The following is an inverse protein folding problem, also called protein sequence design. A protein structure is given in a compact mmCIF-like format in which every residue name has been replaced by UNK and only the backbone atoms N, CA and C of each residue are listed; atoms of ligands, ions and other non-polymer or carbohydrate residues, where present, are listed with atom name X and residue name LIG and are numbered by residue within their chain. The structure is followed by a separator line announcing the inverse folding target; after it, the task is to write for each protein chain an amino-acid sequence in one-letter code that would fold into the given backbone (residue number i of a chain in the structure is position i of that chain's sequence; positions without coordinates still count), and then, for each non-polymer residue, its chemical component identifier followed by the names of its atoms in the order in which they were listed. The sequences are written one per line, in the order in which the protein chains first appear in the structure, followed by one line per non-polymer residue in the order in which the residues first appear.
data_IF_705594528173
#
_entry.id   IF_705594528173
#
_cell.length_a   1.000
_cell.length_b   1.000
_cell.length_c   1.000
_cell.angle_alpha   90.00
_cell.angle_beta   90.00
_cell.angle_gamma   90.00
#
_symmetry.space_group_name_H-M   'P 1'
#
loop_
_entity.id
_entity.type
_entity.pdbx_description
1 polymer ?
#
# COMPACT_ATOMS: atom_id res chain seq x y z
N UNK A 1 60.55 33.36 -34.01
CA UNK A 1 60.65 32.38 -34.52
C UNK A 1 59.84 31.71 -33.11
N UNK A 2 60.24 31.85 -32.13
CA UNK A 2 59.84 31.14 -31.02
C UNK A 2 58.23 31.70 -30.26
N UNK A 3 57.46 32.65 -31.09
CA UNK A 3 55.81 32.75 -30.00
C UNK A 3 55.37 32.02 -30.15
N UNK A 4 54.96 31.72 -31.58
CA UNK A 4 53.95 30.68 -31.87
C UNK A 4 53.48 29.41 -31.63
N UNK A 5 55.00 28.95 -30.66
CA UNK A 5 54.83 28.23 -29.60
C UNK A 5 54.04 28.18 -28.29
N UNK A 6 54.32 29.58 -27.90
CA UNK A 6 53.61 30.17 -26.32
C UNK A 6 52.01 30.06 -27.04
N UNK A 7 51.63 30.90 -28.12
CA UNK A 7 50.60 31.40 -28.92
C UNK A 7 49.45 29.77 -28.36
N UNK A 8 50.06 28.89 -28.81
CA UNK A 8 49.39 27.59 -29.18
C UNK A 8 49.02 27.09 -27.63
N UNK A 9 49.91 27.19 -26.45
CA UNK A 9 50.25 26.72 -25.01
C UNK A 9 48.94 27.11 -24.59
N UNK A 10 48.75 28.43 -24.72
CA UNK A 10 47.62 29.98 -24.24
C UNK A 10 46.34 29.27 -24.41
N UNK A 11 46.33 29.26 -25.49
CA UNK A 11 44.83 29.16 -26.99
C UNK A 11 44.59 27.09 -26.10
N UNK A 12 45.58 26.33 -25.97
CA UNK A 12 45.23 24.91 -25.17
C UNK A 12 44.75 25.45 -23.73
N UNK A 13 45.60 25.88 -23.26
CA UNK A 13 45.45 26.19 -21.36
C UNK A 13 43.80 27.06 -21.51
N UNK A 14 43.25 27.76 -22.52
CA UNK A 14 41.73 28.38 -22.64
C UNK A 14 41.06 27.29 -22.69
N UNK A 15 40.78 26.58 -23.85
CA UNK A 15 40.26 25.92 -24.17
C UNK A 15 40.24 24.68 -22.82
N UNK A 16 40.88 23.99 -22.08
CA UNK A 16 41.07 22.99 -21.20
C UNK A 16 40.62 23.51 -19.70
N UNK A 17 40.70 25.45 -19.92
CA UNK A 17 39.95 25.84 -18.94
C UNK A 17 38.12 25.73 -19.37
N UNK A 18 37.88 26.05 -20.34
CA UNK A 18 36.70 25.84 -20.83
C UNK A 18 35.64 24.59 -20.66
N UNK A 19 36.22 23.60 -20.97
CA UNK A 19 36.11 22.01 -20.66
C UNK A 19 35.75 22.13 -19.46
N UNK A 20 36.48 22.17 -18.38
CA UNK A 20 36.64 22.10 -17.13
C UNK A 20 35.27 23.12 -16.44
N UNK A 21 34.86 24.11 -17.01
CA UNK A 21 34.13 25.05 -16.77
C UNK A 21 32.45 24.21 -16.93
N UNK A 22 32.91 23.75 -18.54
CA UNK A 22 31.46 23.10 -18.78
C UNK A 22 31.55 21.82 -18.16
N UNK A 23 31.96 21.03 -18.09
CA UNK A 23 31.77 19.85 -17.34
C UNK A 23 31.40 20.12 -15.98
N UNK A 24 32.02 21.01 -15.13
CA UNK A 24 31.63 21.55 -13.70
C UNK A 24 29.72 22.22 -13.80
N UNK A 25 29.46 22.52 -14.86
CA UNK A 25 28.52 23.41 -15.04
C UNK A 25 27.49 21.84 -15.38
N UNK A 26 27.71 21.03 -16.26
CA UNK A 26 26.90 19.69 -16.52
C UNK A 26 26.19 18.67 -15.24
N UNK A 27 27.86 18.68 -14.14
CA UNK A 27 27.34 17.77 -13.03
C UNK A 27 26.68 19.03 -12.19
N UNK A 28 26.46 19.96 -12.04
CA UNK A 28 25.38 21.17 -11.05
C UNK A 28 24.35 20.43 -11.34
N UNK A 29 24.34 20.36 -12.90
CA UNK A 29 22.59 20.18 -13.37
C UNK A 29 22.05 19.20 -13.36
N UNK A 30 22.88 17.80 -13.33
CA UNK A 30 22.80 16.68 -13.10
C UNK A 30 22.39 16.40 -11.49
N UNK A 31 23.43 17.39 -10.30
CA UNK A 31 22.74 17.25 -9.13
C UNK A 31 21.67 17.55 -8.80
N UNK A 32 21.27 19.25 -9.31
CA UNK A 32 19.66 19.46 -8.91
C UNK A 32 18.81 18.56 -9.60
N UNK A 33 18.98 17.67 -10.59
CA UNK A 33 17.77 17.48 -10.95
C UNK A 33 17.91 15.60 -10.39
N UNK A 34 18.77 15.20 -9.71
CA UNK A 34 18.72 14.09 -8.64
C UNK A 34 18.13 14.65 -7.43
N UNK A 35 18.79 16.00 -6.67
CA UNK A 35 18.16 15.94 -5.68
C UNK A 35 16.28 16.65 -5.96
N UNK A 36 15.62 17.09 -7.25
CA UNK A 36 14.52 17.24 -7.42
C UNK A 36 13.52 15.30 -7.21
N UNK A 37 14.43 14.57 -8.33
CA UNK A 37 14.01 13.26 -8.37
C UNK A 37 14.05 12.78 -7.13
N UNK A 38 14.78 12.79 -5.94
CA UNK A 38 14.48 12.05 -5.13
C UNK A 38 13.60 12.81 -3.90
N UNK A 39 13.50 14.31 -3.97
CA UNK A 39 12.36 14.86 -3.40
C UNK A 39 10.93 14.77 -3.66
N UNK A 40 10.81 14.39 -5.03
CA UNK A 40 9.68 13.93 -5.57
C UNK A 40 9.27 12.40 -5.24
N UNK A 41 10.00 11.30 -5.48
CA UNK A 41 9.98 10.09 -5.06
C UNK A 41 9.91 9.92 -3.41
N UNK A 42 10.40 10.83 -2.86
CA UNK A 42 10.11 10.99 -1.48
C UNK A 42 8.54 11.39 -1.08
N UNK A 43 8.77 12.05 -1.56
CA UNK A 43 6.77 13.02 -1.32
C UNK A 43 5.84 11.87 -1.85
N UNK A 44 6.11 11.32 -3.46
CA UNK A 44 5.18 10.13 -3.46
C UNK A 44 5.45 8.97 -2.69
N UNK A 45 6.21 8.56 -2.01
CA UNK A 45 6.28 7.10 -1.07
C UNK A 45 5.79 7.81 -0.17
N UNK A 46 5.66 9.02 0.75
CA UNK A 46 4.61 9.66 2.04
C UNK A 46 3.27 9.39 1.73
N UNK A 47 3.24 10.05 0.88
CA UNK A 47 1.53 9.87 0.09
C UNK A 47 1.06 8.40 -0.11
N UNK A 48 1.72 7.20 -0.41
CA UNK A 48 1.42 5.69 -0.47
C UNK A 48 2.01 5.35 0.64
N UNK A 49 2.30 5.76 1.58
CA UNK A 49 2.52 5.20 2.94
C UNK A 49 1.01 5.71 3.77
N UNK A 50 1.12 6.76 3.93
CA UNK A 50 -0.73 7.69 4.13
C UNK A 50 -1.30 6.51 4.10
N UNK A 51 -2.15 6.40 2.53
CA UNK A 51 -2.84 5.79 1.96
C UNK A 51 -3.12 4.07 2.49
N UNK A 52 -1.80 3.79 2.48
CA UNK A 52 -1.57 2.00 2.97
C UNK A 52 -2.09 2.36 4.43
N UNK A 53 -1.77 2.94 5.04
CA UNK A 53 -2.16 3.27 6.66
C UNK A 53 -3.29 3.01 6.57
N UNK A 54 -4.44 4.15 5.89
CA UNK A 54 -5.54 4.77 5.90
C UNK A 54 -6.34 3.46 5.69
N UNK A 55 -5.80 2.54 4.74
CA UNK A 55 -6.49 1.36 3.86
C UNK A 55 -6.61 0.15 5.15
N UNK A 56 -5.51 0.10 6.04
CA UNK A 56 -5.50 -0.81 7.09
C UNK A 56 -5.81 -0.54 7.96
N UNK A 57 -6.23 0.61 8.39
CA UNK A 57 -7.38 0.84 9.64
C UNK A 57 -8.32 0.98 9.10
N UNK A 58 -9.07 1.18 7.90
CA UNK A 58 -10.30 0.92 7.04
C UNK A 58 -10.85 -0.26 7.06
N UNK A 59 -9.56 -1.36 7.35
CA UNK A 59 -9.82 -2.90 7.12
C UNK A 59 -10.51 -3.42 8.64
N UNK A 60 -10.38 -3.21 9.14
CA UNK A 60 -10.98 -3.46 10.59
C UNK A 60 -12.52 -3.14 11.00
N UNK A 61 -12.97 -2.17 9.89
CA UNK A 61 -14.19 -1.61 9.89
C UNK A 61 -14.85 -2.05 8.73
N UNK A 62 -14.46 -2.42 8.20
CA UNK A 62 -15.10 -3.50 6.94
C UNK A 62 -16.33 -4.59 7.41
N UNK A 63 -17.11 -4.67 6.39
CA UNK A 63 -18.15 -5.41 6.99
C UNK A 63 -17.63 -6.96 7.40
N UNK A 64 -16.58 -7.14 6.58
CA UNK A 64 -16.06 -8.72 6.61
C UNK A 64 -15.11 -8.78 8.20
N UNK A 65 -14.99 -7.73 8.75
CA UNK A 65 -13.97 -7.88 9.74
C UNK A 65 -15.40 -7.81 11.41
N UNK A 66 -16.38 -8.02 11.15
CA UNK A 66 -17.06 -7.72 12.27
C UNK A 66 -17.59 -9.42 12.32
N UNK A 67 -17.62 -9.88 13.27
CA UNK A 67 -17.66 -11.24 14.25
C UNK A 67 -19.20 -11.77 13.28
N UNK A 68 -20.47 -10.68 13.51
CA UNK A 68 -21.68 -11.21 13.09
C UNK A 68 -21.53 -11.33 11.47
N UNK A 69 -20.51 -11.21 10.67
CA UNK A 69 -20.60 -11.67 9.32
C UNK A 69 -19.73 -12.55 8.80
N UNK A 70 -18.91 -13.27 10.13
CA UNK A 70 -18.45 -14.59 9.77
C UNK A 70 -19.71 -15.54 9.57
N UNK A 71 -18.75 -16.95 8.73
CA UNK A 71 -19.47 -17.82 8.43
C UNK A 71 -20.34 -18.90 9.49
N UNK A 72 -19.72 -19.01 10.87
CA UNK A 72 -19.59 -19.45 12.13
C UNK A 72 -21.05 -18.99 12.48
N UNK A 73 -21.36 -17.09 12.14
CA UNK A 73 -22.48 -16.68 13.03
C UNK A 73 -23.44 -16.49 11.68
N UNK A 74 -23.14 -16.49 10.79
CA UNK A 74 -24.37 -17.00 9.56
C UNK A 74 -25.80 -16.92 9.76
N UNK A 75 -25.81 -19.04 10.65
CA UNK A 75 -26.32 -19.45 10.90
C UNK A 75 -26.61 -19.92 12.69
N UNK A 76 -27.92 -20.08 12.90
CA UNK A 76 -28.41 -21.00 14.24
C UNK A 76 -27.48 -21.67 14.43
N UNK A 77 -27.33 -21.87 15.77
CA UNK A 77 -26.36 -22.55 16.40
C UNK A 77 -27.37 -24.32 16.28
N UNK A 78 -26.87 -25.35 15.98
CA UNK A 78 -27.49 -26.62 16.17
C UNK A 78 -27.92 -26.60 17.72
N UNK A 79 -27.06 -26.37 18.98
CA UNK A 79 -28.17 -26.30 20.58
C UNK A 79 -29.11 -25.40 20.50
N UNK A 80 -28.65 -23.71 19.76
CA UNK A 80 -30.15 -22.95 19.90
C UNK A 80 -31.28 -23.57 19.05
N UNK A 81 -30.88 -23.98 18.02
CA UNK A 81 -32.27 -25.03 16.85
C UNK A 81 -32.77 -25.93 17.82
N UNK A 82 -32.19 -26.65 18.03
CA UNK A 82 -32.42 -28.03 19.00
C UNK A 82 -33.39 -27.38 20.14
N UNK A 83 -33.14 -26.76 21.06
CA UNK A 83 -33.01 -26.26 22.12
C UNK A 83 -35.01 -25.31 22.07
N UNK A 84 -34.75 -24.33 20.96
CA UNK A 84 -35.89 -23.90 20.57
C UNK A 84 -36.93 -24.90 19.91
N UNK A 85 -36.65 -25.95 18.81
CA UNK A 85 -37.58 -26.69 18.68
C UNK A 85 -38.32 -27.78 19.57
N UNK A 86 -37.59 -27.99 20.89
CA UNK A 86 -37.48 -28.86 22.02
C UNK A 86 -38.85 -27.97 23.11
N UNK A 87 -38.14 -26.41 23.27
CA UNK A 87 -39.54 -25.89 23.80
C UNK A 87 -40.42 -25.48 22.89
N UNK A 88 -40.61 -25.97 21.85
CA UNK A 88 -42.08 -25.07 20.73
C UNK A 88 -42.95 -26.59 21.13
N UNK A 89 -44.59 -25.67 20.73
CA UNK A 89 -45.31 -26.63 20.60
C UNK A 89 -45.45 -27.56 19.34
N UNK A 90 -44.71 -27.93 18.54
CA UNK A 90 -44.70 -28.77 17.51
C UNK A 90 -43.74 -29.57 18.08
N UNK A 91 -42.94 -29.70 19.21
CA UNK A 91 -42.40 -31.33 19.98
C UNK A 91 -43.35 -31.75 21.25
N UNK A 92 -44.16 -30.89 21.51
CA UNK A 92 -45.03 -31.33 22.10
C UNK A 92 -46.36 -32.14 21.64
N UNK A 93 -46.65 -31.92 20.22
CA UNK A 93 -47.53 -32.16 19.51
C UNK A 93 -47.22 -33.54 18.84
N UNK A 94 -45.74 -33.67 18.69
CA UNK A 94 -44.96 -34.77 18.03
C UNK A 94 -45.12 -35.65 19.72
N UNK A 95 -44.39 -35.00 20.53
CA UNK A 95 -44.41 -36.06 21.45
C UNK A 95 -45.46 -36.68 22.13
N UNK A 96 -46.81 -36.28 22.05
CA UNK A 96 -48.57 -36.67 22.04
C UNK A 96 -48.90 -37.67 20.87
N UNK A 97 -48.61 -37.52 19.99
CA UNK A 97 -49.05 -38.19 18.62
C UNK A 97 -47.92 -39.03 18.18
N UNK A 98 -46.99 -39.57 18.72
CA UNK A 98 -45.78 -40.45 18.13
C UNK A 98 -46.07 -41.70 18.57
N UNK A 99 -47.02 -42.04 19.40
CA UNK A 99 -47.49 -43.05 20.14
C UNK A 99 -48.98 -43.56 19.48
N UNK A 100 -49.48 -42.59 19.26
CA UNK A 100 -50.73 -42.58 18.65
C UNK A 100 -50.85 -43.58 16.73
N UNK A 101 -49.92 -43.64 16.31
CA UNK A 101 -49.31 -44.19 15.14
C UNK A 101 -49.14 -45.56 15.26
N UNK A 102 -49.99 -46.74 15.65
CA UNK A 102 -50.81 -48.00 15.98
C UNK A 102 -51.99 -47.72 15.75
#
# INVERSE_FOLDING_TARGET
MKDTNRLALIKAAAEKAREKREIKRVIHTMDLRKAQIKAETKAAMKLHKKLTRQVLKAGDKAPSSFECNTPENMYYSEENTQSYIAGSSYMDVYNEMKNDWD
#
